data_IF_997642702553
#
_entry.id   IF_997642702553
#
_cell.length_a   1.000
_cell.length_b   1.000
_cell.length_c   1.000
_cell.angle_alpha   90.00
_cell.angle_beta   90.00
_cell.angle_gamma   90.00
#
_symmetry.space_group_name_H-M   'P 1'
#
loop_
_entity.id
_entity.type
_entity.pdbx_description
1 polymer ?
#
# COMPACT_ATOMS: atom_id res chain seq x y z
N UNK A 1 -29.61 -3.99 -2.95
CA UNK A 1 -28.64 -3.15 -3.35
C UNK A 1 -27.62 -4.47 -3.19
N UNK A 2 -27.19 -5.17 -4.63
CA UNK A 2 -26.13 -6.22 -4.73
C UNK A 2 -24.93 -5.95 -3.86
N UNK A 3 -24.13 -6.67 -3.09
CA UNK A 3 -22.81 -6.36 -2.75
C UNK A 3 -21.99 -6.43 -3.39
N UNK A 4 -21.83 -5.31 -3.65
CA UNK A 4 -20.31 -5.48 -5.12
C UNK A 4 -18.82 -6.68 -4.58
N UNK A 5 -18.48 -7.37 -5.10
CA UNK A 5 -17.46 -8.15 -5.20
C UNK A 5 -16.54 -7.36 -4.22
N UNK A 6 -15.59 -7.85 -3.58
CA UNK A 6 -13.88 -7.26 -3.38
C UNK A 6 -13.52 -6.86 -4.78
N UNK A 7 -13.71 -7.85 -5.72
CA UNK A 7 -12.87 -7.63 -7.18
C UNK A 7 -13.49 -6.46 -7.79
N UNK A 8 -14.67 -6.37 -7.52
CA UNK A 8 -15.42 -4.80 -8.59
C UNK A 8 -14.80 -3.81 -7.68
N UNK A 9 -15.05 -3.59 -6.51
CA UNK A 9 -14.39 -2.68 -5.86
C UNK A 9 -13.04 -2.57 -5.78
N UNK A 10 -12.37 -3.13 -5.95
CA UNK A 10 -10.63 -3.00 -6.15
C UNK A 10 -10.64 -2.69 -7.45
N UNK A 11 -11.41 -3.38 -8.91
CA UNK A 11 -11.31 -2.93 -10.41
C UNK A 11 -11.58 -1.36 -10.24
N UNK A 12 -12.89 -0.79 -9.57
CA UNK A 12 -13.13 0.19 -9.78
C UNK A 12 -12.35 1.29 -8.88
N UNK A 13 -11.71 0.85 -7.77
CA UNK A 13 -10.81 1.91 -7.08
C UNK A 13 -9.41 1.80 -7.81
N UNK A 14 -9.09 1.02 -8.55
CA UNK A 14 -7.16 0.90 -9.18
C UNK A 14 -7.70 2.20 -10.37
N UNK A 15 -8.56 1.65 -11.60
CA UNK A 15 -8.83 2.55 -12.46
C UNK A 15 -9.25 4.08 -12.09
N UNK A 16 -9.82 4.72 -10.95
CA UNK A 16 -10.09 5.61 -10.37
C UNK A 16 -9.52 6.43 -9.68
N UNK A 17 -8.45 6.34 -9.39
CA UNK A 17 -7.72 6.21 -8.36
C UNK A 17 -5.50 5.92 -8.59
N UNK A 18 -5.59 4.86 -9.10
CA UNK A 18 -4.28 4.06 -9.12
C UNK A 18 -3.67 4.28 -10.53
N UNK A 19 -5.05 4.04 -11.61
CA UNK A 19 -4.63 4.27 -13.02
C UNK A 19 -3.96 5.73 -13.47
N UNK A 20 -5.02 6.50 -12.73
CA UNK A 20 -4.83 8.12 -13.07
C UNK A 20 -3.77 8.61 -12.12
N UNK A 21 -3.22 8.01 -11.51
CA UNK A 21 -2.17 8.31 -10.44
C UNK A 21 -2.43 8.98 -9.53
N UNK A 22 -4.01 9.57 -8.93
CA UNK A 22 -4.08 10.04 -7.95
C UNK A 22 -3.66 9.73 -6.43
N UNK A 23 -3.66 8.07 -6.26
CA UNK A 23 -3.31 7.88 -4.87
C UNK A 23 -1.90 7.04 -5.31
N UNK A 24 -0.72 7.46 -6.08
CA UNK A 24 0.80 7.39 -6.20
C UNK A 24 1.47 8.00 -5.22
N UNK A 25 2.61 7.45 -4.90
CA UNK A 25 3.93 8.08 -4.88
C UNK A 25 4.18 9.45 -5.29
N UNK A 26 4.69 10.66 -4.80
CA UNK A 26 5.39 11.88 -5.37
C UNK A 26 6.62 11.84 -5.45
N UNK A 27 7.26 10.85 -5.32
CA UNK A 27 8.95 11.21 -4.61
C UNK A 27 9.23 10.04 -5.10
N UNK A 28 10.64 9.75 -6.04
CA UNK A 28 11.50 8.76 -6.14
C UNK A 28 12.87 8.77 -5.94
N UNK A 29 13.63 7.75 -5.42
CA UNK A 29 15.07 7.46 -5.73
C UNK A 29 15.33 6.48 -6.15
N UNK A 30 16.18 6.93 -7.26
CA UNK A 30 16.60 5.81 -8.29
C UNK A 30 17.98 5.67 -8.22
N UNK A 31 18.52 4.06 -8.37
CA UNK A 31 20.23 4.17 -8.85
C UNK A 31 20.10 3.62 -10.69
N UNK A 32 21.39 4.91 -11.13
CA UNK A 32 21.39 4.19 -12.71
C UNK A 32 22.41 4.03 -13.09
N UNK A 33 22.77 2.99 -13.59
CA UNK A 33 24.03 2.42 -13.69
C UNK A 33 24.63 2.02 -15.44
N UNK A 34 25.37 2.70 -15.60
CA UNK A 34 25.63 3.13 -17.05
C UNK A 34 26.27 1.15 -17.30
N UNK A 35 25.55 0.14 -18.32
CA UNK A 35 25.93 -1.09 -18.56
C UNK A 35 27.54 -1.06 -19.39
N UNK A 36 27.81 0.14 -19.89
CA UNK A 36 29.09 0.43 -21.00
C UNK A 36 30.45 0.91 -19.99
N UNK A 37 30.15 1.52 -18.89
CA UNK A 37 31.25 2.17 -18.20
C UNK A 37 31.17 1.03 -16.62
N UNK A 38 29.77 0.72 -15.89
CA UNK A 38 29.86 -0.19 -14.98
C UNK A 38 29.66 1.39 -13.75
N UNK A 39 29.54 2.80 -14.04
CA UNK A 39 29.33 3.56 -13.37
C UNK A 39 27.93 4.32 -12.99
N UNK A 40 27.64 4.35 -11.49
CA UNK A 40 26.28 4.50 -11.09
C UNK A 40 25.98 6.11 -10.54
N UNK A 41 24.96 6.47 -11.26
CA UNK A 41 24.52 7.71 -10.63
C UNK A 41 23.55 7.47 -10.04
N UNK A 42 23.21 8.50 -8.66
CA UNK A 42 21.84 8.47 -7.34
C UNK A 42 21.08 9.71 -7.56
N UNK A 43 19.64 9.58 -8.09
CA UNK A 43 19.14 10.62 -8.55
C UNK A 43 17.90 10.55 -7.63
N UNK A 44 17.24 11.39 -6.37
CA UNK A 44 16.19 11.80 -5.81
C UNK A 44 15.50 12.57 -6.52
N UNK A 45 14.22 12.71 -6.30
CA UNK A 45 12.94 14.26 -6.96
C UNK A 45 11.69 13.90 -6.60
N UNK A 46 11.11 14.41 -7.51
CA UNK A 46 9.53 14.12 -6.88
C UNK A 46 9.09 14.39 -8.54
N UNK A 47 7.89 13.52 -8.55
CA UNK A 47 7.09 12.88 -10.12
C UNK A 47 6.57 13.87 -10.50
N UNK A 48 6.80 14.27 -11.81
CA UNK A 48 5.86 15.48 -12.34
C UNK A 48 6.32 16.36 -12.27
N UNK A 49 8.00 17.34 -11.57
CA UNK A 49 8.71 18.30 -11.47
C UNK A 49 9.79 18.02 -12.36
N UNK A 50 10.61 18.60 -12.74
CA UNK A 50 12.01 19.00 -13.50
C UNK A 50 13.08 18.92 -12.41
N UNK A 51 13.30 17.84 -11.75
CA UNK A 51 14.22 17.85 -10.67
C UNK A 51 14.96 16.30 -11.22
N UNK A 52 15.14 15.70 -12.34
CA UNK A 52 15.76 14.93 -12.97
C UNK A 52 16.80 15.60 -13.74
N UNK A 53 18.27 14.74 -13.79
CA UNK A 53 19.24 15.11 -14.48
C UNK A 53 19.61 14.35 -15.47
N UNK A 54 19.95 14.69 -16.80
CA UNK A 54 20.13 14.03 -18.01
C UNK A 54 21.53 13.37 -17.90
N UNK A 55 21.76 12.30 -17.70
CA UNK A 55 22.98 11.82 -17.75
C UNK A 55 23.58 11.64 -19.55
N UNK A 56 24.68 11.26 -19.10
CA UNK A 56 25.68 10.75 -20.55
C UNK A 56 24.85 10.02 -21.20
N UNK A 57 25.06 10.05 -22.89
CA UNK A 57 24.75 8.53 -24.01
C UNK A 57 25.01 7.50 -23.38
N UNK A 58 24.14 6.63 -23.22
CA UNK A 58 24.48 5.12 -22.59
C UNK A 58 23.09 4.58 -22.58
N UNK A 59 23.20 3.32 -22.08
CA UNK A 59 22.62 2.05 -21.71
C UNK A 59 22.63 2.38 -20.49
N UNK A 60 21.44 1.98 -19.31
CA UNK A 60 21.37 1.97 -17.70
C UNK A 60 20.78 1.16 -16.94
N UNK A 61 20.83 0.05 -16.51
CA UNK A 61 20.00 -0.52 -15.50
C UNK A 61 19.84 -0.12 -14.87
N UNK A 62 18.53 0.16 -14.40
CA UNK A 62 17.35 1.49 -13.35
C UNK A 62 16.77 0.49 -13.08
N UNK A 63 17.34 1.20 -11.42
CA UNK A 63 17.12 0.26 -9.59
C UNK A 63 16.74 0.95 -9.00
N UNK A 64 15.19 0.59 -8.56
CA UNK A 64 15.23 2.30 -7.13
C UNK A 64 13.84 2.06 -6.68
N UNK A 65 12.93 3.15 -6.15
CA UNK A 65 11.53 2.72 -4.84
C UNK A 65 11.29 4.46 -5.48
N UNK A 66 9.95 4.35 -4.97
CA UNK A 66 9.13 5.30 -4.64
C UNK A 66 8.40 5.25 -3.80
N UNK A 67 7.76 6.22 -2.77
CA UNK A 67 6.95 6.01 -1.41
C UNK A 67 6.28 7.22 -1.53
N UNK A 68 5.31 7.00 -0.62
CA UNK A 68 4.59 8.27 0.31
C UNK A 68 5.87 9.31 0.69
N UNK A 69 5.22 10.53 0.24
CA UNK A 69 5.97 11.70 0.81
C UNK A 69 6.33 11.70 2.69
N UNK A 70 6.94 11.24 3.17
CA UNK A 70 7.31 11.18 4.37
C UNK A 70 6.79 12.38 5.04
N UNK A 71 6.06 13.08 5.95
CA UNK A 71 6.00 14.02 6.96
C UNK A 71 6.81 13.62 8.08
N UNK A 72 7.93 14.07 8.97
CA UNK A 72 8.46 13.69 9.64
C UNK A 72 7.67 13.32 11.59
N UNK A 73 6.73 13.95 11.54
CA UNK A 73 5.55 13.56 12.38
C UNK A 73 4.90 12.84 12.66
N UNK A 74 4.66 11.80 11.42
CA UNK A 74 3.77 10.73 11.27
C UNK A 74 4.61 10.00 10.10
N UNK A 75 5.04 8.56 11.05
CA UNK A 75 5.84 7.86 10.54
C UNK A 75 5.76 6.70 9.79
N UNK A 76 4.88 7.02 9.09
CA UNK A 76 4.64 6.37 7.91
C UNK A 76 2.93 7.05 7.44
N UNK A 77 2.83 7.22 6.11
CA UNK A 77 1.53 7.81 5.04
C UNK A 77 1.18 6.74 4.63
N UNK A 78 0.22 6.08 5.02
CA UNK A 78 -0.15 4.32 4.22
C UNK A 78 -1.45 4.74 3.33
N UNK A 79 -1.62 6.42 2.57
CA UNK A 79 -2.66 6.32 2.05
C UNK A 79 -2.28 6.42 0.37
N UNK A 80 -0.92 6.10 -0.18
CA UNK A 80 -0.66 5.90 -1.32
C UNK A 80 0.25 4.96 -1.82
N UNK A 81 0.23 3.95 -2.72
CA UNK A 81 1.32 2.95 -2.70
C UNK A 81 2.52 3.23 -2.87
N UNK A 82 3.61 1.59 -2.33
CA UNK A 82 4.86 2.45 -2.54
C UNK A 82 5.14 1.64 -4.43
N UNK A 83 6.15 1.74 -5.01
CA UNK A 83 6.48 1.21 -5.83
C UNK A 83 7.77 1.07 -6.02
N UNK A 84 8.26 -0.18 -6.70
CA UNK A 84 9.76 -0.72 -7.11
C UNK A 84 10.08 -0.25 -8.62
N UNK A 85 11.27 0.10 -8.98
CA UNK A 85 11.67 0.16 -10.45
C UNK A 85 13.07 -0.96 -10.75
N UNK A 86 13.14 -1.78 -11.67
CA UNK A 86 13.75 -2.68 -11.93
C UNK A 86 13.77 -2.86 -14.11
N UNK A 87 14.36 -1.89 -14.78
CA UNK A 87 14.65 -2.42 -16.02
C UNK A 87 16.02 -1.33 -16.74
N UNK A 88 16.29 -1.80 -17.92
CA UNK A 88 17.19 -0.98 -18.94
C UNK A 88 16.43 0.00 -19.90
N UNK A 89 16.96 1.21 -19.80
CA UNK A 89 16.69 2.49 -19.72
C UNK A 89 17.79 2.49 -21.46
N UNK A 90 17.56 3.35 -22.45
CA UNK A 90 18.30 4.28 -23.45
C UNK A 90 18.49 5.69 -22.75
N UNK A 91 19.58 6.70 -22.75
CA UNK A 91 19.56 8.06 -22.95
C UNK A 91 20.40 8.56 -23.92
N UNK A 92 19.75 9.26 -24.81
CA UNK A 92 20.47 9.65 -25.92
C UNK A 92 20.08 11.35 -26.29
N UNK A 93 20.67 12.10 -26.87
CA UNK A 93 20.63 13.33 -27.36
C UNK A 93 19.37 13.94 -27.27
N UNK A 94 18.22 13.16 -27.27
CA UNK A 94 16.94 13.50 -27.75
C UNK A 94 15.92 13.36 -26.20
N UNK A 95 16.95 12.68 -25.42
CA UNK A 95 16.14 12.11 -24.21
C UNK A 95 15.88 13.69 -23.68
N UNK A 96 14.32 14.16 -23.17
CA UNK A 96 13.90 14.98 -22.68
C UNK A 96 12.99 14.41 -21.44
N UNK A 97 12.79 13.32 -21.45
CA UNK A 97 11.68 12.53 -20.23
C UNK A 97 12.14 10.75 -20.37
N UNK A 98 11.88 10.37 -19.45
CA UNK A 98 12.45 9.00 -19.26
C UNK A 98 10.80 8.19 -18.20
N UNK A 99 10.33 7.35 -18.74
CA UNK A 99 8.98 6.70 -18.00
C UNK A 99 9.70 5.40 -17.86
N UNK A 100 9.19 4.78 -16.45
CA UNK A 100 9.55 3.28 -15.89
C UNK A 100 8.78 2.94 -16.11
N UNK A 101 8.54 1.57 -15.94
CA UNK A 101 7.70 0.73 -15.53
C UNK A 101 8.47 0.22 -14.68
N UNK A 102 6.65 0.40 -13.70
CA UNK A 102 6.33 0.38 -11.95
C UNK A 102 6.32 -1.14 -11.65
N UNK A 103 6.73 -1.58 -10.71
CA UNK A 103 6.11 -3.27 -9.86
C UNK A 103 5.47 -2.01 -8.49
N UNK A 104 4.30 -3.00 -7.72
CA UNK A 104 4.29 -2.61 -6.61
C UNK A 104 4.95 -3.11 -6.00
N UNK A 105 5.50 -2.47 -4.83
CA UNK A 105 6.40 -2.75 -3.49
C UNK A 105 5.59 -2.97 -2.69
N UNK A 106 4.59 -2.87 -2.22
CA UNK A 106 3.26 -2.31 -1.22
C UNK A 106 1.96 -3.36 -1.56
N UNK A 107 1.36 -4.07 -0.60
CA UNK A 107 0.07 -4.69 -0.48
C UNK A 107 -0.56 -3.59 0.11
N UNK A 108 -2.01 -4.04 -0.38
CA UNK A 108 -3.11 -3.00 -0.12
C UNK A 108 -4.42 -4.02 0.91
N UNK A 109 -4.81 -3.42 1.48
CA UNK A 109 -5.75 -4.10 2.61
C UNK A 109 -7.02 -2.77 2.42
N UNK A 110 -8.07 -3.60 2.20
CA UNK A 110 -9.21 -2.85 1.73
C UNK A 110 -10.49 -3.07 2.46
N UNK A 111 -11.24 -2.32 3.09
CA UNK A 111 -12.68 -2.56 3.81
C UNK A 111 -13.68 -2.29 3.13
N UNK A 112 -14.79 -2.56 3.06
CA UNK A 112 -16.41 -1.66 2.76
C UNK A 112 -16.54 -0.83 4.19
N UNK A 113 -17.39 0.06 3.97
CA UNK A 113 -17.46 0.78 4.70
C UNK A 113 -19.59 0.93 5.36
N UNK A 114 -20.02 0.09 5.09
CA UNK A 114 -21.27 -0.14 5.73
C UNK A 114 -21.76 -0.56 6.61
N UNK A 115 -21.21 -1.23 7.74
CA UNK A 115 -21.06 -1.35 9.22
C UNK A 115 -19.66 -1.02 9.88
N UNK A 116 -19.56 0.20 9.29
CA UNK A 116 -17.86 0.86 9.63
C UNK A 116 -18.02 2.08 10.02
N UNK A 117 -17.45 2.62 11.11
CA UNK A 117 -17.36 3.75 11.36
C UNK A 117 -15.66 4.57 11.57
N UNK A 118 -15.00 3.55 11.38
CA UNK A 118 -13.29 3.80 11.56
C UNK A 118 -12.46 2.39 11.76
N UNK A 119 -11.40 2.63 10.81
CA UNK A 119 -10.56 1.43 10.87
C UNK A 119 -8.76 2.07 11.84
N UNK A 120 -8.58 1.80 12.57
CA UNK A 120 -7.29 2.08 12.84
C UNK A 120 -6.20 0.78 12.76
N UNK A 121 -4.80 0.82 12.06
CA UNK A 121 -3.65 0.29 11.95
C UNK A 121 -2.78 0.38 13.05
N UNK A 122 -2.88 -0.12 14.26
CA UNK A 122 -1.90 -0.36 15.54
C UNK A 122 -0.64 -0.91 15.08
N UNK A 123 0.54 -0.25 15.34
CA UNK A 123 1.84 -0.73 15.56
C UNK A 123 2.65 -0.24 16.47
N UNK A 124 4.14 -1.01 16.19
CA UNK A 124 4.99 -1.06 17.71
C UNK A 124 4.79 -1.94 18.72
N UNK A 125 6.13 -1.39 19.75
CA UNK A 125 5.54 -1.91 20.72
C UNK A 125 4.27 -1.83 21.37
N UNK A 126 3.56 -2.69 22.03
CA UNK A 126 2.51 -2.64 22.74
C UNK A 126 1.24 -1.95 21.68
N UNK A 127 1.65 -1.86 20.52
CA UNK A 127 0.48 -0.89 19.63
C UNK A 127 -0.05 0.13 20.12
N UNK A 128 1.49 0.80 20.47
CA UNK A 128 1.74 2.56 20.92
C UNK A 128 1.24 3.59 20.37
N UNK A 129 1.12 3.08 18.71
CA UNK A 129 1.13 4.03 17.64
C UNK A 129 -0.25 3.42 17.22
N UNK A 130 -1.42 4.18 16.53
CA UNK A 130 -2.16 4.05 15.84
C UNK A 130 -2.65 5.28 14.99
N UNK A 131 -2.76 4.14 13.16
CA UNK A 131 -3.15 5.29 12.24
C UNK A 131 -4.48 4.93 12.38
N UNK A 132 -5.67 5.98 12.18
CA UNK A 132 -6.94 5.99 11.02
C UNK A 132 -6.48 5.75 9.73
N UNK A 133 -7.28 5.09 9.21
CA UNK A 133 -7.51 4.16 7.83
C UNK A 133 -8.17 5.50 6.89
N UNK A 134 -7.59 5.50 5.74
CA UNK A 134 -7.66 7.07 4.59
C UNK A 134 -9.28 6.19 3.92
N UNK A 135 -9.90 7.48 4.02
CA UNK A 135 -11.34 6.76 3.51
C UNK A 135 -11.24 7.51 1.90
N UNK A 136 -12.03 6.23 0.78
CA UNK A 136 -12.61 7.03 -0.45
C UNK A 136 -13.65 6.06 -0.72
N UNK A 137 -14.48 7.47 -1.34
CA UNK A 137 -15.71 6.68 -1.79
C UNK A 137 -16.43 5.51 -0.68
N UNK A 138 -16.72 4.48 -0.94
CA UNK A 138 -16.89 3.69 0.40
C UNK A 138 -15.88 2.79 0.56
N UNK A 139 -14.81 2.81 0.76
CA UNK A 139 -13.67 1.96 1.05
C UNK A 139 -12.86 2.55 2.03
N UNK A 140 -12.25 1.97 3.02
CA UNK A 140 -11.23 2.24 3.53
C UNK A 140 -10.25 1.37 3.48
N UNK A 141 -9.15 2.12 3.26
CA UNK A 141 -7.98 1.56 2.39
C UNK A 141 -6.83 1.98 3.73
N UNK A 142 -5.81 1.14 3.09
CA UNK A 142 -4.54 1.50 3.52
C UNK A 142 -3.07 0.65 2.37
N UNK A 143 -1.89 0.86 2.22
CA UNK A 143 -0.50 0.60 1.57
C UNK A 143 0.32 0.15 2.53
N UNK A 144 0.93 -0.96 2.62
CA UNK A 144 2.09 -1.20 3.52
C UNK A 144 3.06 -1.56 2.34
N UNK A 145 4.15 -1.11 2.72
CA UNK A 145 5.56 -2.19 2.25
C UNK A 145 6.08 -3.77 2.78
N UNK A 146 5.56 -3.93 3.53
CA UNK A 146 6.04 -4.47 5.32
C UNK A 146 5.30 -4.12 6.39
N UNK A 147 4.87 -5.36 7.00
CA UNK A 147 4.14 -4.94 8.94
C UNK A 147 5.51 -4.57 9.20
N UNK A 148 5.12 -4.13 10.57
CA UNK A 148 6.28 -3.63 11.77
C UNK A 148 6.94 -4.81 12.29
N UNK A 149 7.81 -4.74 12.81
CA UNK A 149 9.55 -5.40 12.81
C UNK A 149 9.14 -5.97 14.58
N UNK A 150 8.28 -5.15 15.27
CA UNK A 150 8.11 -5.00 16.47
C UNK A 150 6.80 -6.38 17.05
N UNK A 151 6.01 -6.62 15.80
CA UNK A 151 5.39 -8.30 15.71
C UNK A 151 3.64 -7.82 16.69
N UNK A 152 3.45 -6.20 16.55
CA UNK A 152 2.20 -6.34 17.60
C UNK A 152 1.43 -5.64 16.30
N UNK A 153 1.14 -6.10 14.73
CA UNK A 153 0.47 -5.48 14.24
C UNK A 153 -1.38 -5.88 14.22
N UNK A 154 -2.08 -4.41 14.66
CA UNK A 154 -3.54 -4.97 14.73
C UNK A 154 -4.08 -4.15 14.07
N UNK A 155 -5.12 -4.97 13.41
CA UNK A 155 -6.83 -3.62 12.71
C UNK A 155 -7.70 -3.45 13.84
N UNK A 156 -8.04 -2.42 14.45
CA UNK A 156 -8.95 -1.89 15.30
C UNK A 156 -10.17 -1.44 13.99
N UNK A 157 -11.23 -2.30 13.90
CA UNK A 157 -12.58 -1.71 13.55
C UNK A 157 -13.44 -1.63 14.35
N UNK A 158 -14.03 -0.17 14.44
CA UNK A 158 -14.60 0.39 14.87
C UNK A 158 -16.25 0.30 14.26
N UNK A 159 -17.41 -0.27 15.22
CA UNK A 159 -18.61 -0.39 14.35
C UNK A 159 -19.56 0.79 14.80
N UNK A 160 -20.66 0.64 13.61
CA UNK A 160 -21.49 1.71 13.73
C UNK A 160 -22.56 1.34 14.62
N UNK A 161 -22.57 0.04 15.25
CA UNK A 161 -23.19 0.44 16.79
C UNK A 161 -22.41 0.11 18.06
N UNK A 162 -21.36 0.61 17.55
CA UNK A 162 -20.39 1.06 18.92
C UNK A 162 -19.73 -0.21 19.29
N UNK A 163 -19.64 -1.03 18.87
CA UNK A 163 -18.58 -2.60 18.82
C UNK A 163 -17.83 -2.26 18.11
N UNK A 164 -16.53 -3.10 18.65
CA UNK A 164 -15.32 -3.33 18.62
C UNK A 164 -15.11 -4.58 17.95
N UNK A 165 -14.15 -4.67 16.90
CA UNK A 165 -13.29 -6.01 16.40
C UNK A 165 -11.40 -5.60 16.86
N UNK A 166 -11.13 -6.52 17.23
CA UNK A 166 -9.60 -6.50 17.07
C UNK A 166 -8.89 -7.85 16.03
N UNK A 167 -8.09 -7.27 15.10
CA UNK A 167 -7.47 -8.63 14.51
C UNK A 167 -5.95 -8.25 14.36
N UNK A 168 -5.43 -9.32 15.23
CA UNK A 168 -4.37 -9.23 14.80
C UNK A 168 -3.68 -10.02 13.70
N UNK A 169 -2.69 -8.98 12.92
CA UNK A 169 -2.33 -9.61 11.63
C UNK A 169 -0.66 -9.49 11.53
N UNK A 170 -0.02 -9.36 12.66
CA UNK A 170 1.27 -9.55 12.61
C UNK A 170 2.27 -10.96 11.50
N UNK A 171 1.67 -11.86 12.19
CA UNK A 171 2.08 -13.17 11.22
C UNK A 171 1.40 -13.81 9.78
N UNK A 172 0.47 -12.63 9.24
CA UNK A 172 0.08 -12.83 7.88
C UNK A 172 0.42 -12.53 7.36
N UNK A 173 0.34 -13.49 6.24
CA UNK A 173 1.96 -13.38 4.81
C UNK A 173 1.28 -12.64 3.82
N UNK A 174 0.92 -11.30 3.89
CA UNK A 174 0.36 -10.35 2.88
C UNK A 174 1.48 -9.81 1.83
N UNK A 175 1.37 -10.31 0.44
CA UNK A 175 2.26 -9.77 -0.23
C UNK A 175 2.23 -8.77 -1.01
N UNK A 176 2.98 -8.42 -1.67
CA UNK A 176 3.37 -7.32 -2.62
C UNK A 176 2.60 -7.43 -3.89
N UNK A 177 2.22 -6.21 -4.09
CA UNK A 177 1.66 -6.42 -5.80
C UNK A 177 0.02 -7.11 -4.90
N UNK A 178 -0.76 -7.62 -3.84
CA UNK A 178 -2.06 -7.82 -4.07
C UNK A 178 -3.06 -7.09 -2.87
N UNK A 179 -4.08 -6.99 -3.18
CA UNK A 179 -4.63 -6.56 -3.02
C UNK A 179 -5.95 -7.83 -1.52
N UNK A 180 -6.37 -7.10 -0.24
CA UNK A 180 -6.96 -8.18 0.44
C UNK A 180 -7.93 -7.10 0.58
N UNK A 181 -8.81 -8.18 0.54
CA UNK A 181 -10.58 -7.41 1.08
C UNK A 181 -11.27 -8.14 2.35
N UNK A 182 -11.42 -7.27 3.21
CA UNK A 182 -12.22 -7.69 4.15
C UNK A 182 -13.60 -7.56 4.19
N UNK A 183 -14.48 -8.19 4.68
CA UNK A 183 -16.01 -7.84 4.61
C UNK A 183 -16.63 -8.43 5.75
N UNK A 184 -17.89 -8.04 6.42
CA UNK A 184 -18.50 -8.39 7.13
C UNK A 184 -19.17 -9.85 7.00
N UNK A 185 -19.00 -10.57 7.85
CA UNK A 185 -19.69 -11.92 8.09
C UNK A 185 -20.60 -12.09 9.83
N UNK A 186 -21.67 -12.94 9.10
CA UNK A 186 -22.50 -13.34 10.84
C UNK A 186 -21.65 -14.78 11.06
N UNK A 187 -21.59 -14.56 12.25
CA UNK A 187 -21.34 -15.82 13.22
C UNK A 187 -22.71 -16.39 14.14
N UNK A 188 -22.11 -17.70 14.20
CA UNK A 188 -23.47 -18.88 14.82
C UNK A 188 -23.23 -19.67 15.46
N UNK A 189 -23.94 -19.93 16.58
CA UNK A 189 -23.26 -21.72 17.05
C UNK A 189 -24.44 -22.00 16.94
N UNK A 190 -24.42 -23.58 17.34
CA UNK A 190 -25.64 -25.01 17.52
C UNK A 190 -25.19 -24.89 19.47
N UNK A 191 -26.32 -25.52 19.41
CA UNK A 191 -26.27 -25.70 20.81
C UNK A 191 -26.51 -27.23 21.25
N UNK A 192 -25.98 -28.46 21.32
CA UNK A 192 -26.14 -29.39 21.78
C UNK A 192 -27.15 -29.59 22.67
N UNK A 193 -28.19 -30.78 22.99
CA UNK A 193 -28.63 -30.95 24.30
C UNK A 193 -27.43 -31.43 25.35
N UNK A 194 -28.19 -30.85 26.48
CA UNK A 194 -27.03 -31.22 27.76
C UNK A 194 -27.41 -33.07 28.45
N UNK A 195 -26.44 -33.82 28.46
CA UNK A 195 -25.97 -35.18 28.89
C UNK A 195 -27.20 -35.20 30.31
N UNK A 196 -27.45 -36.36 30.45
CA UNK A 196 -28.30 -36.48 31.65
C UNK A 196 -27.26 -36.98 32.62
N UNK A 197 -26.97 -36.14 33.83
CA UNK A 197 -25.91 -36.01 34.99
C UNK A 197 -27.02 -37.31 36.18
N UNK A 198 -26.44 -38.90 36.06
CA UNK A 198 -26.72 -39.38 36.87
C UNK A 198 -25.83 -40.77 36.75
#
# INVERSE_FOLDING_TARGET
MTKSTGNELYTTFYNKYIKNKTLTPRSYALTLKNLKTGESSYIRGYWNKKEGVKLMEGTYEVTGTSSPIYNSYLYQKLDTVYLAFKENIAINSNTTSVNLSAKYNSFMLMFDTDNTKSIEYGYGENSSNNIVLSKVDNIYYMFLDKLSIAGNDRLRIKRTSGSESNIGISKTPFENGKYYYFNDITNSFDVPPMEQGN
#
